data_IF_172968287701
#
_entry.id   IF_172968287701
#
_cell.length_a   1.000
_cell.length_b   1.000
_cell.length_c   1.000
_cell.angle_alpha   90.00
_cell.angle_beta   90.00
_cell.angle_gamma   90.00
#
_symmetry.space_group_name_H-M   'P 1'
#
loop_
_entity.id
_entity.type
_entity.pdbx_description
1 polymer ?
#
# COMPACT_ATOMS: atom_id res chain seq x y z
N UNK A 1 87.51 18.32 -48.11
CA UNK A 1 88.84 18.48 -47.38
C UNK A 1 88.23 19.28 -46.23
N UNK A 2 88.86 18.22 -44.72
CA UNK A 2 88.72 18.12 -43.56
C UNK A 2 89.87 19.09 -43.12
N UNK A 3 89.88 20.27 -42.39
CA UNK A 3 91.07 20.82 -42.61
C UNK A 3 92.18 20.27 -41.29
N UNK A 4 93.01 20.35 -41.28
CA UNK A 4 94.25 19.13 -39.88
C UNK A 4 93.42 20.12 -38.72
N UNK A 5 93.28 21.22 -38.69
CA UNK A 5 92.80 21.58 -37.23
C UNK A 5 91.71 21.12 -37.05
N UNK A 6 90.79 20.52 -37.77
CA UNK A 6 89.58 20.41 -37.14
C UNK A 6 89.48 18.88 -36.60
N UNK A 7 90.33 18.19 -36.87
CA UNK A 7 90.84 16.74 -36.47
C UNK A 7 91.67 16.81 -35.15
N UNK A 8 92.38 17.89 -34.97
CA UNK A 8 93.41 17.81 -33.60
C UNK A 8 92.63 18.89 -32.97
N UNK A 9 91.66 19.23 -33.50
CA UNK A 9 90.92 20.38 -32.00
C UNK A 9 89.21 19.10 -31.48
N UNK A 10 89.08 18.17 -32.25
CA UNK A 10 88.37 16.79 -32.26
C UNK A 10 88.82 16.13 -30.98
N UNK A 11 89.89 15.65 -31.31
CA UNK A 11 91.08 14.66 -30.74
C UNK A 11 90.99 15.04 -29.34
N UNK A 12 90.92 16.50 -28.92
CA UNK A 12 91.44 17.00 -27.39
C UNK A 12 90.14 17.16 -26.63
N UNK A 13 89.00 17.05 -27.33
CA UNK A 13 87.53 17.20 -26.42
C UNK A 13 87.59 15.46 -26.10
N UNK A 14 87.94 13.98 -26.76
CA UNK A 14 87.51 13.41 -26.28
C UNK A 14 87.80 12.39 -25.16
N UNK A 15 89.20 12.92 -24.55
CA UNK A 15 89.42 12.96 -23.32
C UNK A 15 88.99 13.88 -22.39
N UNK A 16 88.30 15.07 -22.33
CA UNK A 16 88.10 15.98 -21.22
C UNK A 16 87.04 15.35 -20.83
N UNK A 17 86.92 14.82 -19.12
CA UNK A 17 86.10 14.57 -18.70
C UNK A 17 84.72 15.89 -18.34
N UNK A 18 83.64 15.51 -19.46
CA UNK A 18 82.36 15.95 -19.78
C UNK A 18 81.63 14.78 -18.66
N UNK A 19 81.52 15.25 -17.35
CA UNK A 19 79.97 14.21 -16.82
C UNK A 19 79.12 14.46 -17.35
N UNK A 20 79.01 12.89 -18.14
CA UNK A 20 77.53 12.56 -18.48
C UNK A 20 76.79 13.24 -17.38
N UNK A 21 75.34 13.52 -18.05
CA UNK A 21 74.67 14.13 -16.79
C UNK A 21 74.54 12.91 -16.06
N UNK A 22 74.57 13.41 -14.82
CA UNK A 22 74.17 12.16 -13.60
C UNK A 22 72.95 11.83 -13.27
N UNK A 23 72.55 10.79 -13.52
CA UNK A 23 71.74 10.30 -13.70
C UNK A 23 71.03 10.40 -12.06
N UNK A 24 71.42 10.80 -11.00
CA UNK A 24 70.78 10.85 -10.17
C UNK A 24 69.83 12.38 -9.63
N UNK A 25 68.59 12.74 -10.45
CA UNK A 25 67.89 13.92 -11.00
C UNK A 25 66.86 12.88 -12.10
N UNK A 26 66.77 11.80 -12.71
CA UNK A 26 65.70 11.41 -13.12
C UNK A 26 64.81 10.66 -12.43
N UNK A 27 63.77 11.62 -12.01
CA UNK A 27 62.40 11.24 -11.68
C UNK A 27 61.99 10.86 -12.95
N UNK A 28 61.04 9.68 -12.63
CA UNK A 28 60.76 9.13 -14.24
C UNK A 28 59.96 10.45 -14.93
N UNK A 29 60.17 10.30 -16.05
CA UNK A 29 59.12 11.18 -16.81
C UNK A 29 57.30 10.86 -16.52
N UNK A 30 57.23 9.93 -15.91
CA UNK A 30 55.39 9.79 -15.36
C UNK A 30 55.15 10.50 -14.32
N UNK A 31 56.13 10.68 -13.61
CA UNK A 31 55.99 11.66 -12.46
C UNK A 31 55.92 12.85 -12.81
N UNK A 32 55.85 13.45 -13.67
CA UNK A 32 56.04 14.52 -14.45
C UNK A 32 54.51 15.07 -14.98
N UNK A 33 54.13 13.88 -15.72
CA UNK A 33 53.05 13.31 -16.38
C UNK A 33 52.29 13.03 -15.61
N UNK A 34 52.11 13.61 -14.40
CA UNK A 34 50.89 12.72 -13.53
C UNK A 34 49.58 14.04 -13.74
N UNK A 35 48.43 13.39 -14.68
CA UNK A 35 47.83 14.01 -15.43
C UNK A 35 46.75 14.17 -13.96
N UNK A 36 46.80 15.64 -13.86
CA UNK A 36 45.98 16.30 -12.80
C UNK A 36 45.12 16.92 -13.91
N UNK A 37 43.40 16.14 -13.55
CA UNK A 37 42.19 15.76 -14.01
C UNK A 37 41.99 17.67 -13.96
N UNK A 38 42.05 18.21 -15.25
CA UNK A 38 41.48 19.72 -15.24
C UNK A 38 39.97 20.24 -14.56
N UNK A 39 39.80 21.14 -14.25
CA UNK A 39 38.56 21.28 -13.06
C UNK A 39 37.41 21.15 -14.16
N UNK A 40 37.40 21.13 -15.81
CA UNK A 40 36.74 20.86 -16.38
C UNK A 40 36.35 19.35 -16.25
N UNK A 41 37.13 18.22 -16.47
CA UNK A 41 37.01 16.69 -16.11
C UNK A 41 36.29 16.49 -14.70
N UNK A 42 36.36 17.07 -13.63
CA UNK A 42 35.99 16.94 -12.26
C UNK A 42 34.57 17.49 -11.95
N UNK A 43 34.19 18.68 -12.77
CA UNK A 43 33.38 18.93 -12.60
C UNK A 43 32.22 17.84 -13.69
N UNK A 44 32.47 17.69 -14.63
CA UNK A 44 31.84 16.84 -15.58
C UNK A 44 31.74 15.49 -14.94
N UNK A 45 32.57 14.86 -14.32
CA UNK A 45 32.45 13.63 -13.77
C UNK A 45 31.44 13.62 -12.31
N UNK A 46 31.34 14.76 -12.00
CA UNK A 46 30.83 15.15 -10.67
C UNK A 46 29.33 15.39 -11.56
N UNK A 47 29.20 15.84 -11.89
CA UNK A 47 27.39 15.92 -12.83
C UNK A 47 27.42 14.75 -13.45
N UNK A 48 27.55 13.95 -14.27
CA UNK A 48 27.30 12.60 -14.61
C UNK A 48 27.17 11.76 -13.15
N UNK A 49 27.96 11.84 -11.93
CA UNK A 49 27.70 11.04 -10.65
C UNK A 49 26.38 11.39 -10.23
N UNK A 50 25.96 12.82 -10.18
CA UNK A 50 24.79 13.21 -9.44
C UNK A 50 23.61 12.90 -10.87
N UNK A 51 23.69 12.88 -11.75
CA UNK A 51 22.31 11.99 -12.84
C UNK A 51 22.74 11.09 -12.61
N UNK A 52 22.92 10.17 -12.27
CA UNK A 52 23.43 8.68 -11.83
C UNK A 52 22.44 8.44 -10.74
N UNK A 53 22.69 9.48 -9.94
CA UNK A 53 22.45 9.34 -8.37
C UNK A 53 20.44 9.94 -8.54
N UNK A 54 20.66 10.92 -9.45
CA UNK A 54 18.66 11.61 -9.31
C UNK A 54 18.03 10.27 -10.75
N UNK A 55 18.85 9.59 -11.63
CA UNK A 55 18.16 8.34 -12.29
C UNK A 55 17.70 7.11 -11.35
N UNK A 56 18.32 7.16 -10.52
CA UNK A 56 18.55 6.19 -9.66
C UNK A 56 16.85 6.35 -8.87
N UNK A 57 16.99 7.72 -8.43
CA UNK A 57 16.11 8.05 -7.18
C UNK A 57 14.46 8.23 -8.13
N UNK A 58 14.44 8.53 -9.08
CA UNK A 58 13.33 8.74 -10.21
C UNK A 58 12.73 7.31 -10.69
N UNK A 59 13.59 6.15 -10.68
CA UNK A 59 13.48 4.38 -10.45
C UNK A 59 12.63 4.54 -9.40
N UNK A 60 13.04 4.58 -8.13
CA UNK A 60 12.84 4.43 -6.88
C UNK A 60 11.18 4.79 -6.44
N UNK A 61 10.81 6.30 -6.98
CA UNK A 61 9.70 6.88 -6.93
C UNK A 61 8.87 6.55 -7.49
N UNK A 62 9.17 6.03 -8.68
CA UNK A 62 8.13 5.19 -10.22
C UNK A 62 7.86 4.23 -9.27
N UNK A 63 8.75 3.17 -8.70
CA UNK A 63 8.25 1.95 -8.23
C UNK A 63 7.33 2.56 -7.18
N UNK A 64 7.22 2.93 -5.76
CA UNK A 64 6.52 3.32 -4.83
C UNK A 64 5.51 3.86 -5.64
N UNK A 65 5.53 4.83 -6.36
CA UNK A 65 4.02 5.27 -7.37
C UNK A 65 3.02 4.31 -7.72
N UNK A 66 4.03 3.08 -8.25
CA UNK A 66 2.53 2.22 -8.82
C UNK A 66 2.78 0.80 -7.59
N UNK A 67 3.03 1.11 -6.74
CA UNK A 67 2.67 0.38 -5.25
C UNK A 67 1.48 0.83 -4.68
N UNK A 68 1.65 2.44 -4.60
CA UNK A 68 0.63 3.19 -4.15
C UNK A 68 -0.37 3.60 -4.95
N UNK A 69 -0.42 3.19 -6.12
CA UNK A 69 -1.86 3.24 -7.08
C UNK A 69 -2.08 1.53 -6.68
N UNK A 70 -1.71 0.83 -6.68
CA UNK A 70 -1.75 -1.04 -6.59
C UNK A 70 -3.00 -0.78 -5.24
N UNK A 71 -2.38 -0.19 -3.97
CA UNK A 71 -3.15 0.05 -2.83
C UNK A 71 -4.14 0.88 -2.76
N UNK A 72 -4.19 2.01 -3.53
CA UNK A 72 -5.75 2.39 -4.00
C UNK A 72 -6.61 1.63 -4.43
N UNK A 73 -6.45 1.19 -5.38
CA UNK A 73 -6.99 0.15 -6.01
C UNK A 73 -7.72 -1.30 -5.01
N UNK A 74 -6.83 -1.40 -4.17
CA UNK A 74 -7.32 -2.90 -3.35
C UNK A 74 -8.59 -2.04 -2.61
N UNK A 75 -7.75 -0.73 -1.89
CA UNK A 75 -9.23 -0.45 -0.83
C UNK A 75 -9.54 -0.13 -1.69
N UNK A 76 -10.12 0.68 -2.69
CA UNK A 76 -11.38 0.90 -3.28
C UNK A 76 -12.27 -0.61 -3.41
N UNK A 77 -11.58 -1.32 -4.35
CA UNK A 77 -12.15 -2.42 -4.24
C UNK A 77 -13.37 -3.05 -2.82
N UNK A 78 -12.19 -2.91 -1.54
CA UNK A 78 -12.77 -3.24 -0.44
C UNK A 78 -14.24 -2.63 0.12
N UNK A 79 -13.52 -1.24 -0.22
CA UNK A 79 -14.66 -0.21 0.31
C UNK A 79 -16.34 -0.55 -0.69
N UNK A 80 -15.79 -0.83 -2.27
CA UNK A 80 -17.21 -1.44 -2.19
C UNK A 80 -18.07 -2.55 -2.71
N UNK A 81 -17.10 -3.48 -1.86
CA UNK A 81 -17.60 -4.70 -1.54
C UNK A 81 -18.77 -5.14 -0.32
N UNK A 82 -17.72 -3.92 0.72
CA UNK A 82 -18.72 -3.69 1.88
C UNK A 82 -19.68 -2.83 1.93
N UNK A 83 -19.80 -1.66 0.59
CA UNK A 83 -20.90 -1.12 0.78
C UNK A 83 -21.84 -1.79 -0.38
N UNK A 84 -21.61 -2.77 -0.74
CA UNK A 84 -22.68 -3.93 -1.39
C UNK A 84 -23.50 -4.57 -0.42
N UNK A 85 -22.46 -4.98 0.26
CA UNK A 85 -22.73 -6.11 1.34
C UNK A 85 -23.73 -4.83 2.54
N UNK A 86 -23.25 -3.97 2.99
CA UNK A 86 -24.25 -3.12 3.78
C UNK A 86 -25.43 -2.86 3.34
N UNK A 87 -25.83 -2.60 2.07
CA UNK A 87 -26.79 -2.38 1.26
C UNK A 87 -27.76 -3.86 0.97
N UNK A 88 -26.72 -5.06 1.03
CA UNK A 88 -28.15 -6.26 0.98
C UNK A 88 -28.66 -6.58 2.72
N UNK A 89 -27.47 -6.74 3.65
CA UNK A 89 -27.97 -6.87 5.12
C UNK A 89 -29.05 -5.56 5.47
N UNK A 90 -29.17 -4.54 4.98
CA UNK A 90 -30.51 -3.44 5.04
C UNK A 90 -31.62 -3.23 4.54
N UNK A 91 -31.31 -4.00 3.27
CA UNK A 91 -33.01 -4.77 2.14
C UNK A 91 -33.34 -5.95 3.17
N UNK A 92 -32.50 -7.05 3.88
CA UNK A 92 -32.59 -7.70 4.24
C UNK A 92 -33.32 -7.65 5.24
N UNK A 93 -32.82 -6.66 6.41
CA UNK A 93 -33.44 -6.33 8.05
C UNK A 93 -34.57 -4.97 7.47
N UNK A 94 -35.32 -4.88 6.54
CA UNK A 94 -35.98 -4.03 6.25
C UNK A 94 -36.98 -4.91 5.75
N UNK A 95 -36.86 -6.11 5.16
CA UNK A 95 -37.92 -7.16 4.64
C UNK A 95 -38.30 -7.94 6.17
N UNK A 96 -37.66 -8.46 6.80
CA UNK A 96 -37.88 -9.35 8.33
C UNK A 96 -38.63 -8.05 8.85
N UNK A 97 -38.02 -7.03 9.26
CA UNK A 97 -39.07 -5.54 9.54
C UNK A 97 -40.73 -5.52 9.42
N UNK A 98 -40.91 -5.90 7.87
CA UNK A 98 -42.16 -5.98 7.33
C UNK A 98 -42.22 -7.04 7.96
N UNK A 99 -42.22 -7.95 7.46
CA UNK A 99 -42.93 -9.41 7.95
C UNK A 99 -43.36 -9.65 9.83
N UNK A 100 -41.94 -9.21 10.86
CA UNK A 100 -42.77 -9.34 12.08
C UNK A 100 -43.61 -8.36 12.30
N UNK A 101 -43.34 -7.40 11.34
CA UNK A 101 -45.05 -6.00 11.93
C UNK A 101 -46.13 -7.10 11.34
N UNK A 102 -46.04 -7.63 10.18
CA UNK A 102 -47.61 -8.47 9.81
C UNK A 102 -47.46 -9.79 10.67
N UNK A 103 -46.46 -10.19 11.54
CA UNK A 103 -46.92 -11.36 11.93
C UNK A 103 -47.55 -10.96 13.14
N UNK A 104 -46.84 -9.99 14.02
CA UNK A 104 -47.40 -9.26 15.23
C UNK A 104 -49.39 -8.90 15.08
N UNK A 105 -49.53 -8.06 14.03
CA UNK A 105 -50.91 -7.68 13.63
C UNK A 105 -51.86 -8.99 13.09
N UNK A 106 -51.41 -10.01 12.42
CA UNK A 106 -51.94 -11.28 12.63
C UNK A 106 -52.20 -12.11 13.89
N UNK A 107 -51.07 -12.31 14.71
CA UNK A 107 -51.02 -12.85 16.40
C UNK A 107 -52.49 -11.72 16.75
N UNK A 108 -52.56 -10.44 16.49
CA UNK A 108 -53.60 -10.26 17.46
C UNK A 108 -54.50 -10.23 16.90
N UNK A 109 -55.08 -10.34 15.50
CA UNK A 109 -55.97 -10.31 15.09
C UNK A 109 -56.75 -12.14 15.01
N UNK A 110 -56.15 -13.24 15.05
CA UNK A 110 -56.56 -14.40 15.60
C UNK A 110 -56.42 -14.61 17.39
N UNK A 111 -55.91 -13.79 18.03
CA UNK A 111 -56.54 -14.02 19.31
C UNK A 111 -55.38 -14.71 20.30
N UNK A 112 -54.42 -15.09 19.39
CA UNK A 112 -52.99 -15.72 19.68
C UNK A 112 -51.33 -15.08 20.82
N UNK A 113 -52.62 -13.76 20.83
CA UNK A 113 -51.86 -12.60 21.77
C UNK A 113 -52.28 -12.65 23.10
N UNK A 114 -53.31 -13.35 23.22
CA UNK A 114 -54.25 -13.50 24.97
C UNK A 114 -53.12 -13.97 25.18
N UNK A 115 -52.91 -13.92 26.80
CA UNK A 115 -52.01 -13.92 27.84
C UNK A 115 -53.03 -15.30 28.30
N UNK A 116 -52.35 -16.23 29.00
CA UNK A 116 -52.68 -17.05 30.02
C UNK A 116 -54.18 -17.37 30.64
N UNK A 117 -53.55 -15.53 31.56
CA UNK A 117 -54.76 -15.10 32.51
C UNK A 117 -55.89 -15.17 31.41
N UNK A 118 -56.04 -14.33 30.36
CA UNK A 118 -56.53 -14.04 29.85
C UNK A 118 -57.63 -15.19 28.85
N UNK A 119 -56.96 -16.49 28.90
CA UNK A 119 -57.37 -17.42 28.66
C UNK A 119 -58.08 -18.15 29.73
N UNK A 120 -57.41 -18.50 30.83
CA UNK A 120 -58.39 -18.62 31.86
C UNK A 120 -59.13 -17.92 32.68
N UNK A 121 -59.38 -16.58 32.47
CA UNK A 121 -60.65 -16.05 32.77
C UNK A 121 -62.06 -16.20 31.85
N UNK A 122 -61.62 -16.69 30.47
CA UNK A 122 -62.38 -16.71 29.04
C UNK A 122 -63.00 -18.24 29.73
N UNK A 123 -62.14 -19.23 29.73
CA UNK A 123 -62.48 -20.23 30.70
C UNK A 123 -63.70 -20.57 31.47
N UNK A 124 -63.41 -19.92 32.65
CA UNK A 124 -63.95 -19.59 33.94
C UNK A 124 -65.65 -19.21 33.36
N UNK A 125 -65.74 -17.84 32.93
CA UNK A 125 -66.70 -17.11 32.73
C UNK A 125 -67.76 -17.90 31.66
N UNK A 126 -67.18 -19.49 30.87
CA UNK A 126 -67.86 -20.36 29.99
C UNK A 126 -68.26 -21.21 30.29
N UNK A 127 -67.51 -21.67 31.45
CA UNK A 127 -67.58 -22.55 32.45
C UNK A 127 -68.92 -22.21 33.81
N UNK A 128 -69.04 -20.94 34.01
CA UNK A 128 -70.33 -20.36 34.25
C UNK A 128 -71.30 -20.09 33.53
N UNK A 129 -71.24 -19.74 32.36
CA UNK A 129 -72.85 -19.99 31.39
C UNK A 129 -73.37 -21.10 31.40
N UNK A 130 -72.12 -22.49 31.40
CA UNK A 130 -72.63 -23.61 31.12
C UNK A 130 -73.72 -24.05 32.11
N UNK A 131 -72.98 -23.94 33.44
CA UNK A 131 -73.96 -24.28 34.67
C UNK A 131 -75.25 -23.56 34.77
N UNK A 132 -75.05 -22.00 34.18
CA UNK A 132 -76.85 -21.06 34.62
C UNK A 132 -77.59 -21.70 33.38
N UNK A 133 -77.28 -22.28 32.25
CA UNK A 133 -77.66 -23.02 31.33
C UNK A 133 -78.61 -24.21 31.39
N UNK A 134 -77.81 -24.95 32.62
CA UNK A 134 -77.62 -26.24 32.69
C UNK A 134 -78.89 -26.35 33.67
N UNK A 135 -79.18 -25.27 34.56
CA UNK A 135 -79.69 -25.03 35.82
C UNK A 135 -81.15 -24.79 35.09
N UNK A 136 -81.23 -23.39 34.15
CA UNK A 136 -82.38 -23.21 33.34
C UNK A 136 -83.05 -24.47 32.61
N UNK A 137 -82.11 -25.13 32.23
CA UNK A 137 -82.59 -26.42 31.54
C UNK A 137 -83.38 -27.39 32.78
N UNK A 138 -83.07 -27.31 34.19
CA UNK A 138 -83.53 -28.25 34.88
C UNK A 138 -84.76 -28.09 35.34
N UNK A 139 -84.67 -26.68 35.50
CA UNK A 139 -85.69 -25.72 35.85
C UNK A 139 -87.45 -26.13 34.89
N UNK A 140 -86.51 -25.84 33.58
CA UNK A 140 -87.80 -25.71 32.05
C UNK A 140 -88.29 -27.24 32.42
N UNK A 141 -87.63 -28.63 32.63
CA UNK A 141 -88.04 -29.89 32.72
C UNK A 141 -89.10 -30.29 34.67
N UNK A 142 -89.16 -29.64 34.96
CA UNK A 142 -89.85 -29.58 36.03
C UNK A 142 -91.27 -29.37 35.71
#
# INVERSE_FOLDING_TARGET
MTTPEYSGWFSRRVNGNIPGPSLEGVRPMEEYLQVVPSELEIIKQDFEKRNQELAKRIEQLEEEKMHLRLDANVQKLEAEKQKKGKNKAEEDLGSLKTDYKKLRLSMKTTGLGKTSEQWWQEIQAEKTKADQWKRGFQEAQA
#
